data_IF_108706620608
#
_entry.id   IF_108706620608
#
_cell.length_a   1.000
_cell.length_b   1.000
_cell.length_c   1.000
_cell.angle_alpha   90.00
_cell.angle_beta   90.00
_cell.angle_gamma   90.00
#
_symmetry.space_group_name_H-M   'P 1'
#
loop_
_entity.id
_entity.type
_entity.pdbx_description
1 polymer ?
#
# COMPACT_ATOMS: atom_id res chain seq x y z
N UNK A 1 20.99 71.08 6.92
CA UNK A 1 20.26 69.69 6.65
C UNK A 1 20.29 69.08 5.55
N UNK A 2 20.11 68.06 5.93
CA UNK A 2 20.03 67.02 4.89
C UNK A 2 21.05 66.41 4.29
N UNK A 3 21.61 65.20 3.92
CA UNK A 3 20.66 63.62 4.40
C UNK A 3 21.97 62.97 4.37
N UNK A 4 21.79 61.72 5.18
CA UNK A 4 22.42 61.08 5.42
C UNK A 4 22.33 59.82 4.70
N UNK A 5 22.62 58.60 3.78
CA UNK A 5 22.45 57.51 2.82
C UNK A 5 21.85 56.71 4.48
N UNK A 6 20.68 56.01 4.32
CA UNK A 6 19.95 54.78 4.75
C UNK A 6 19.38 53.67 3.91
N UNK A 7 20.32 52.62 3.76
CA UNK A 7 19.45 51.85 3.04
C UNK A 7 18.69 50.50 4.24
N UNK A 8 17.67 50.05 3.96
CA UNK A 8 16.72 49.07 4.46
C UNK A 8 15.73 48.68 3.53
N UNK A 9 15.09 47.92 3.07
CA UNK A 9 15.45 46.55 3.80
C UNK A 9 14.28 45.83 2.79
N UNK A 10 14.49 44.95 1.73
CA UNK A 10 13.77 43.99 1.21
C UNK A 10 13.50 43.02 2.12
N UNK A 11 12.45 43.07 2.96
CA UNK A 11 11.27 41.87 3.59
C UNK A 11 10.56 41.73 2.50
N UNK A 12 11.15 40.46 2.18
CA UNK A 12 10.41 39.08 1.47
C UNK A 12 10.01 38.30 2.34
N UNK A 13 8.61 38.19 2.28
CA UNK A 13 7.89 36.46 2.79
C UNK A 13 9.16 35.51 2.90
N UNK A 14 8.85 34.92 4.23
CA UNK A 14 9.92 33.73 4.45
C UNK A 14 9.82 32.57 3.44
N UNK A 15 10.57 32.40 2.16
CA UNK A 15 10.61 30.95 1.68
C UNK A 15 10.43 29.94 2.39
N UNK A 16 9.03 29.00 2.52
CA UNK A 16 8.31 28.33 2.75
C UNK A 16 9.64 27.08 2.39
N UNK A 17 9.54 26.04 3.27
CA UNK A 17 10.55 25.07 2.60
C UNK A 17 9.91 24.32 1.82
N UNK A 18 10.95 23.96 0.62
CA UNK A 18 10.47 23.62 -0.58
C UNK A 18 9.67 22.05 -0.77
N UNK A 19 8.78 21.98 -1.61
CA UNK A 19 7.81 20.72 -2.14
C UNK A 19 8.60 19.42 -1.22
N UNK A 20 8.50 18.82 -0.61
CA UNK A 20 8.85 17.33 -0.57
C UNK A 20 8.80 16.85 -1.72
N UNK A 21 9.72 15.88 -2.14
CA UNK A 21 9.70 15.14 -3.36
C UNK A 21 9.01 13.70 -3.16
N UNK A 22 8.11 13.54 -3.99
CA UNK A 22 7.04 12.14 -3.64
C UNK A 22 7.91 10.97 -3.04
N UNK A 23 8.89 10.51 -3.17
CA UNK A 23 9.77 10.01 -2.71
C UNK A 23 10.21 9.76 -0.87
N UNK A 24 10.34 11.14 -0.70
CA UNK A 24 10.65 11.57 0.67
C UNK A 24 9.02 11.63 1.40
N UNK A 25 8.34 11.94 0.53
CA UNK A 25 6.74 11.67 1.18
C UNK A 25 6.30 10.30 2.02
N UNK A 26 6.42 9.17 0.27
CA UNK A 26 6.44 7.90 0.89
C UNK A 26 7.13 7.57 1.76
N UNK A 27 8.37 7.63 1.68
CA UNK A 27 9.15 7.42 2.99
C UNK A 27 8.90 8.12 4.46
N UNK A 28 8.39 8.94 4.41
CA UNK A 28 7.54 9.35 5.64
C UNK A 28 6.00 9.08 5.78
N UNK A 29 5.44 9.00 4.74
CA UNK A 29 4.42 8.20 5.10
C UNK A 29 4.23 6.53 5.44
N UNK A 30 5.38 5.83 5.55
CA UNK A 30 6.02 4.68 5.76
C UNK A 30 6.24 4.88 7.09
N UNK A 31 6.97 5.47 7.57
CA UNK A 31 7.30 5.75 8.69
C UNK A 31 6.52 5.88 10.44
N UNK A 32 5.62 6.79 9.52
CA UNK A 32 4.49 7.06 10.41
C UNK A 32 3.54 5.54 10.54
N UNK A 33 3.46 4.87 8.98
CA UNK A 33 2.97 3.16 9.11
C UNK A 33 3.27 2.44 10.31
N UNK A 34 4.61 2.72 10.17
CA UNK A 34 5.24 1.73 10.93
C UNK A 34 5.00 1.51 12.64
N UNK A 35 5.37 3.56 12.96
CA UNK A 35 4.85 3.20 14.12
C UNK A 35 3.47 2.90 14.69
N UNK A 36 2.78 3.44 14.08
CA UNK A 36 1.22 3.56 13.51
C UNK A 36 0.62 2.12 14.03
N UNK A 37 1.27 1.02 13.28
CA UNK A 37 0.72 -0.35 13.52
C UNK A 37 1.68 -1.32 14.76
N UNK A 38 2.70 -0.49 15.08
CA UNK A 38 2.94 -1.01 16.36
C UNK A 38 3.04 -0.46 17.62
N UNK A 39 2.06 0.49 17.32
CA UNK A 39 1.47 1.13 18.56
C UNK A 39 -0.31 0.07 18.73
N UNK A 40 -0.75 0.22 17.69
CA UNK A 40 -1.97 -0.73 17.26
C UNK A 40 -1.83 -2.08 18.05
N UNK A 41 -0.78 -3.19 17.76
CA UNK A 41 -0.24 -4.44 18.08
C UNK A 41 -0.12 -4.18 19.82
N UNK A 42 0.84 -3.47 20.03
CA UNK A 42 0.68 -3.02 21.22
C UNK A 42 0.16 -3.16 22.42
N UNK A 43 -1.18 -2.05 22.20
CA UNK A 43 -2.13 -1.78 23.35
C UNK A 43 -3.40 -1.71 22.35
N UNK A 44 -3.91 -1.75 20.91
CA UNK A 44 -4.89 -1.87 20.33
C UNK A 44 -5.49 -0.39 19.84
N UNK A 45 -6.09 -0.44 18.60
CA UNK A 45 -6.04 0.67 17.71
C UNK A 45 -6.98 1.57 18.78
N UNK A 46 -7.96 1.29 19.53
CA UNK A 46 -8.64 2.03 20.51
C UNK A 46 -8.08 2.88 20.99
N UNK A 47 -7.13 2.72 21.62
CA UNK A 47 -6.12 3.15 23.09
C UNK A 47 -4.58 3.84 22.10
N UNK A 48 -4.90 3.94 21.34
CA UNK A 48 -4.11 4.90 20.44
C UNK A 48 -4.44 6.02 20.07
N UNK A 49 -3.69 7.14 20.51
CA UNK A 49 -4.01 8.63 19.75
C UNK A 49 -3.24 8.77 18.74
N UNK A 50 -3.27 10.06 17.57
CA UNK A 50 -2.78 10.33 16.83
C UNK A 50 -1.34 11.42 17.54
N UNK A 51 -1.37 11.75 18.61
CA UNK A 51 -0.54 12.15 19.34
C UNK A 51 1.14 11.62 19.56
N UNK A 52 0.34 10.42 19.82
CA UNK A 52 1.32 8.97 20.22
C UNK A 52 2.18 8.57 18.82
N UNK A 53 1.53 8.41 17.91
CA UNK A 53 1.70 7.95 17.28
C UNK A 53 2.76 8.95 16.53
N UNK A 54 2.59 10.45 16.17
CA UNK A 54 3.10 11.70 15.68
C UNK A 54 4.10 11.41 16.52
N UNK A 55 4.58 11.31 18.13
CA UNK A 55 5.58 11.13 18.71
C UNK A 55 6.31 10.14 18.69
N UNK A 56 5.72 9.27 18.27
CA UNK A 56 7.05 7.77 17.71
C UNK A 56 7.67 8.11 16.57
N UNK A 57 6.81 8.96 15.80
CA UNK A 57 7.31 9.15 14.44
C UNK A 57 8.22 10.52 14.55
N UNK A 58 8.65 10.84 15.48
CA UNK A 58 9.10 12.37 15.30
C UNK A 58 8.55 13.51 15.14
N UNK A 59 7.51 13.59 14.55
CA UNK A 59 6.79 14.70 13.82
C UNK A 59 5.77 15.32 14.47
N UNK A 60 4.73 16.68 14.31
CA UNK A 60 4.19 16.97 15.09
C UNK A 60 2.63 16.84 14.87
N UNK A 61 1.93 16.23 15.19
CA UNK A 61 0.37 15.96 15.16
C UNK A 61 -0.50 17.03 13.85
N UNK A 62 0.12 18.15 14.31
CA UNK A 62 -0.58 18.81 12.48
C UNK A 62 0.46 18.23 11.12
N UNK A 63 1.48 17.57 11.52
CA UNK A 63 2.21 16.94 10.61
C UNK A 63 1.87 15.67 9.88
N UNK A 64 1.40 14.94 11.31
CA UNK A 64 0.24 13.52 10.81
C UNK A 64 -0.81 14.11 9.91
N UNK A 65 -1.89 14.35 10.30
CA UNK A 65 -3.03 14.77 9.93
C UNK A 65 -2.69 15.67 8.70
N UNK A 66 -1.48 15.85 8.05
CA UNK A 66 -1.56 16.62 6.54
C UNK A 66 -1.39 15.94 6.12
N UNK A 67 -0.66 14.06 6.33
CA UNK A 67 -0.70 13.00 5.58
C UNK A 67 -1.68 11.97 5.49
N UNK A 68 -2.62 12.06 6.89
CA UNK A 68 -4.03 11.16 6.98
C UNK A 68 -5.07 11.40 7.98
N UNK A 69 -6.20 10.85 7.04
CA UNK A 69 -7.36 11.97 7.66
C UNK A 69 -7.84 11.24 8.76
N UNK A 70 -7.60 9.93 9.11
CA UNK A 70 -7.75 9.36 10.44
C UNK A 70 -6.54 8.97 11.00
N UNK A 71 -6.63 7.78 11.96
CA UNK A 71 -5.45 7.29 12.70
C UNK A 71 -5.31 6.57 12.33
N UNK A 72 -6.52 4.92 11.40
CA UNK A 72 -6.48 4.34 11.16
C UNK A 72 -6.15 4.04 9.64
N UNK A 73 -6.02 5.23 9.16
CA UNK A 73 -5.63 5.31 7.55
C UNK A 73 -4.09 5.33 7.74
N UNK A 74 -3.35 5.56 8.71
CA UNK A 74 -1.69 5.91 8.85
C UNK A 74 -1.27 4.19 8.64
N UNK A 75 -2.08 3.52 8.67
CA UNK A 75 -1.32 1.43 8.35
C UNK A 75 -1.75 1.54 7.04
N UNK A 76 -2.30 2.43 6.08
CA UNK A 76 -2.50 2.25 4.34
C UNK A 76 -0.89 1.91 3.58
N UNK A 77 -0.14 2.76 3.88
CA UNK A 77 1.05 2.48 3.43
C UNK A 77 1.32 1.14 3.57
N UNK A 78 1.42 0.62 4.21
CA UNK A 78 1.55 -0.82 5.13
C UNK A 78 0.89 -2.25 4.26
N UNK A 79 -0.42 -1.74 4.28
CA UNK A 79 -1.42 -2.57 3.52
C UNK A 79 -1.30 -2.13 1.82
N UNK A 80 -1.15 -1.04 1.25
CA UNK A 80 -1.08 -0.95 -0.27
C UNK A 80 0.49 -1.54 -0.29
N UNK A 81 1.48 -2.00 0.38
CA UNK A 81 3.18 -2.35 -0.05
C UNK A 81 2.60 -3.18 -1.06
N UNK A 82 1.87 -4.77 -1.15
CA UNK A 82 2.03 -5.98 -1.93
C UNK A 82 1.19 -5.49 -3.07
N UNK A 83 0.00 -4.75 -3.21
CA UNK A 83 -0.49 -4.02 -4.13
C UNK A 83 0.24 -3.34 -5.17
N UNK A 84 1.20 -2.21 -4.44
CA UNK A 84 1.76 -1.42 -5.35
C UNK A 84 3.00 -2.27 -5.98
N UNK A 85 3.39 -3.28 -5.41
CA UNK A 85 4.56 -4.58 -5.27
C UNK A 85 3.92 -5.07 -7.24
N UNK A 86 2.66 -5.45 -7.00
CA UNK A 86 2.60 -6.12 -7.89
C UNK A 86 2.14 -5.08 -9.37
N UNK A 87 1.45 -4.42 -9.04
CA UNK A 87 1.38 -2.80 -9.70
C UNK A 87 2.71 -2.90 -10.78
N UNK A 88 3.61 -2.59 -10.02
CA UNK A 88 5.37 -2.65 -10.43
C UNK A 88 5.13 -3.83 -11.52
N UNK A 89 5.43 -5.13 -10.43
CA UNK A 89 5.65 -5.95 -11.35
C UNK A 89 4.87 -6.25 -12.96
N UNK A 90 3.69 -6.27 -12.78
CA UNK A 90 2.63 -5.94 -14.39
C UNK A 90 3.11 -4.98 -14.92
N UNK A 91 3.57 -3.87 -15.03
CA UNK A 91 4.09 -2.75 -15.76
C UNK A 91 5.73 -3.43 -16.35
N UNK A 92 5.98 -4.05 -15.59
CA UNK A 92 7.66 -4.40 -16.26
C UNK A 92 7.63 -5.62 -17.01
N UNK A 93 6.22 -6.74 -16.81
CA UNK A 93 6.29 -7.92 -17.46
C UNK A 93 5.60 -7.38 -18.73
N UNK A 94 6.88 -8.35 -19.72
CA UNK A 94 7.23 -8.08 -20.99
C UNK A 94 5.12 -8.57 -21.78
N UNK A 95 5.23 -7.35 -22.35
CA UNK A 95 3.63 -7.04 -23.10
C UNK A 95 3.66 -8.71 -24.18
N UNK A 96 4.41 -8.67 -24.62
CA UNK A 96 4.58 -10.26 -25.63
C UNK A 96 4.00 -11.47 -24.54
N UNK A 97 4.41 -11.36 -23.62
CA UNK A 97 3.56 -12.66 -22.67
C UNK A 97 2.47 -12.29 -22.45
N UNK A 98 1.76 -13.43 -22.42
CA UNK A 98 0.31 -13.73 -21.50
C UNK A 98 0.98 -13.61 -19.63
N UNK A 99 0.00 -12.90 -18.66
CA UNK A 99 0.02 -12.20 -17.76
C UNK A 99 -0.04 -13.52 -16.88
N UNK A 100 -0.49 -14.73 -17.40
CA UNK A 100 -0.57 -16.03 -16.37
C UNK A 100 1.03 -16.35 -16.38
N UNK A 101 1.24 -16.79 -17.70
CA UNK A 101 2.56 -16.74 -17.28
C UNK A 101 3.79 -15.97 -16.37
N UNK A 102 3.35 -15.09 -15.80
CA UNK A 102 4.13 -14.53 -14.55
C UNK A 102 3.64 -14.80 -13.68
N UNK A 103 2.68 -15.62 -13.25
CA UNK A 103 2.24 -16.34 -12.01
C UNK A 103 3.32 -17.84 -11.97
N UNK A 104 4.02 -18.16 -12.97
CA UNK A 104 4.68 -19.23 -12.79
C UNK A 104 5.98 -19.04 -12.66
N UNK A 105 6.27 -17.77 -12.50
CA UNK A 105 8.15 -17.52 -12.68
C UNK A 105 8.14 -17.48 -11.39
N UNK A 106 9.27 -17.90 -10.52
CA UNK A 106 9.48 -17.91 -9.30
C UNK A 106 9.99 -16.49 -8.59
N UNK A 107 10.78 -16.18 -9.56
CA UNK A 107 11.59 -14.98 -9.35
C UNK A 107 10.24 -13.54 -9.11
N UNK A 108 9.33 -13.61 -10.49
CA UNK A 108 8.26 -12.61 -10.21
C UNK A 108 7.45 -13.12 -8.47
N UNK A 109 7.05 -14.19 -8.51
CA UNK A 109 6.68 -14.61 -7.17
C UNK A 109 7.28 -14.15 -5.80
N UNK A 110 8.93 -13.84 -5.68
CA UNK A 110 9.48 -13.31 -4.92
C UNK A 110 9.19 -12.49 -4.33
N UNK A 111 9.27 -11.84 -5.31
CA UNK A 111 9.00 -10.00 -5.47
C UNK A 111 7.82 -9.41 -4.37
N UNK A 112 7.11 -10.46 -4.27
CA UNK A 112 6.13 -9.91 -3.51
C UNK A 112 6.51 -9.78 -1.80
N UNK A 113 8.04 -10.87 -1.74
CA UNK A 113 8.40 -10.86 -0.20
C UNK A 113 9.17 -9.54 -0.26
N UNK A 114 7.96 -9.07 0.84
CA UNK A 114 9.18 -7.45 1.88
C UNK A 114 9.85 -7.51 3.11
N UNK A 115 10.59 -6.37 3.57
CA UNK A 115 10.88 -6.56 4.46
C UNK A 115 9.99 -6.60 5.84
N UNK A 116 8.48 -5.39 5.20
CA UNK A 116 7.50 -5.54 6.12
C UNK A 116 6.86 -6.27 6.43
N UNK A 117 6.72 -7.92 5.37
CA UNK A 117 6.12 -8.84 5.19
C UNK A 117 5.34 -9.28 6.66
N UNK A 118 6.19 -9.81 8.06
CA UNK A 118 5.75 -9.92 9.27
C UNK A 118 4.33 -9.06 9.74
N UNK A 119 5.32 -7.73 9.36
CA UNK A 119 4.30 -6.03 10.09
C UNK A 119 3.20 -6.52 9.79
N UNK A 120 3.00 -6.22 8.05
CA UNK A 120 1.80 -6.50 6.82
C UNK A 120 0.88 -8.18 7.42
N UNK A 121 2.04 -9.26 7.92
CA UNK A 121 0.46 -10.29 8.64
C UNK A 121 -0.42 -9.66 9.91
N UNK A 122 0.69 -9.10 10.76
CA UNK A 122 -0.12 -9.32 12.21
C UNK A 122 -1.25 -8.06 11.77
N UNK A 123 -0.56 -6.79 10.98
CA UNK A 123 -1.88 -5.76 10.41
C UNK A 123 -3.06 -6.57 9.97
N UNK A 124 -3.16 -7.40 9.15
CA UNK A 124 -3.70 -8.04 8.00
C UNK A 124 -4.47 -9.36 9.46
N UNK A 125 -3.98 -9.41 10.15
CA UNK A 125 -4.71 -10.24 11.54
C UNK A 125 -5.32 -9.06 12.45
N UNK A 126 -5.15 -8.24 12.50
CA UNK A 126 -5.63 -7.14 13.16
C UNK A 126 -6.87 -6.65 12.48
N UNK A 127 -6.82 -6.51 11.03
CA UNK A 127 -7.74 -5.82 10.55
C UNK A 127 -9.21 -7.30 10.88
N UNK A 128 -9.08 -8.14 10.85
CA UNK A 128 -10.07 -9.50 11.24
C UNK A 128 -10.81 -9.17 12.70
N UNK A 129 -10.15 -8.34 13.63
CA UNK A 129 -10.90 -7.72 15.20
C UNK A 129 -10.98 -6.73 15.10
N UNK A 130 -10.64 -5.77 14.00
CA UNK A 130 -10.35 -4.49 14.36
C UNK A 130 -11.52 -3.64 12.87
N UNK A 131 -12.75 -3.46 13.19
CA UNK A 131 -13.60 -3.03 11.85
C UNK A 131 -13.02 -1.82 11.40
N UNK A 132 -12.65 -0.85 11.86
CA UNK A 132 -12.07 0.39 11.24
C UNK A 132 -10.99 -0.13 10.34
N UNK A 133 -9.54 -0.52 10.51
CA UNK A 133 -8.54 -0.98 9.80
C UNK A 133 -9.57 -1.99 9.16
N UNK A 134 -10.42 -2.80 8.81
CA UNK A 134 -10.82 -3.39 7.93
C UNK A 134 -12.02 -2.46 7.30
N UNK A 135 -12.14 -1.97 7.50
CA UNK A 135 -12.73 -1.53 6.38
C UNK A 135 -11.05 0.36 5.18
N UNK A 136 -10.54 0.09 6.25
CA UNK A 136 -8.99 0.89 5.16
C UNK A 136 -8.65 -0.26 4.59
N UNK A 137 -8.57 -2.01 5.14
CA UNK A 137 -7.86 -3.10 3.96
C UNK A 137 -8.76 -3.33 2.66
N UNK A 138 -10.24 -2.91 3.16
CA UNK A 138 -11.26 -3.23 1.96
C UNK A 138 -10.98 -2.11 0.81
N UNK A 139 -11.14 -0.69 1.46
CA UNK A 139 -10.95 0.73 0.47
C UNK A 139 -9.72 0.61 -0.67
N UNK A 140 -8.39 0.17 0.31
CA UNK A 140 -7.21 0.25 -0.43
C UNK A 140 -7.31 -1.03 -1.46
N UNK A 141 -7.89 -2.68 -1.27
CA UNK A 141 -8.12 -3.10 -2.42
C UNK A 141 -8.81 -2.76 -3.40
N UNK A 142 -10.17 -2.13 -2.82
CA UNK A 142 -10.74 -1.58 -3.90
C UNK A 142 -9.80 -0.21 -5.07
N UNK A 143 -9.74 0.87 -4.39
CA UNK A 143 -8.55 1.52 -4.95
C UNK A 143 -7.76 1.14 -5.85
N UNK A 144 -7.22 -0.35 -6.12
CA UNK A 144 -5.96 -0.79 -6.22
C UNK A 144 -6.65 -1.24 -7.83
N UNK A 145 -8.15 -1.59 -8.05
CA UNK A 145 -8.83 -1.89 -8.77
C UNK A 145 -8.73 -1.21 -10.18
N UNK A 146 -8.93 0.02 -9.67
CA UNK A 146 -8.20 1.29 -11.17
C UNK A 146 -7.10 1.22 -11.75
N UNK A 147 -6.10 0.89 -10.45
CA UNK A 147 -4.70 1.09 -10.99
C UNK A 147 -4.53 -0.30 -12.13
N UNK A 148 -4.86 -1.85 -11.49
CA UNK A 148 -4.80 -2.53 -12.33
C UNK A 148 -5.60 -2.45 -13.54
N UNK A 149 -7.04 -2.24 -13.85
CA UNK A 149 -8.19 -2.09 -15.19
C UNK A 149 -6.82 -1.33 -16.13
N UNK A 150 -6.75 -0.08 -15.49
CA UNK A 150 -5.40 0.57 -16.39
C UNK A 150 -4.38 -0.65 -17.16
N UNK A 151 -3.88 -1.14 -16.01
CA UNK A 151 -2.47 -1.73 -16.86
C UNK A 151 -2.94 -2.66 -17.49
N UNK A 152 -3.85 -3.47 -17.46
CA UNK A 152 -4.53 -4.62 -18.20
C UNK A 152 -4.93 -4.12 -19.63
N UNK A 153 -6.01 -2.38 -19.64
CA UNK A 153 -5.99 -1.65 -20.56
C UNK A 153 -5.37 -1.81 -21.41
N UNK A 154 -3.91 -1.35 -21.27
CA UNK A 154 -2.48 -0.92 -22.08
C UNK A 154 -1.98 -1.68 -22.84
N UNK A 155 -2.40 -2.97 -21.95
CA UNK A 155 -1.50 -4.13 -22.10
C UNK A 155 -2.87 -4.82 -23.93
N UNK A 156 -3.98 -4.71 -23.67
CA UNK A 156 -5.07 -5.31 -24.43
C UNK A 156 -5.76 -4.10 -25.80
N UNK A 157 -4.90 -3.02 -25.71
CA UNK A 157 -5.64 -2.24 -26.16
C UNK A 157 -6.69 -1.31 -26.11
N UNK A 158 -7.06 -1.59 -24.87
CA UNK A 158 -8.37 -1.28 -24.78
C UNK A 158 -8.72 -0.03 -23.69
N UNK A 159 -10.12 0.03 -23.69
CA UNK A 159 -9.94 1.46 -22.15
C UNK A 159 -10.32 1.15 -20.77
N UNK A 160 -9.59 1.91 -20.00
CA UNK A 160 -9.95 0.83 -18.66
C UNK A 160 -11.39 0.90 -18.07
N UNK A 161 -12.19 1.73 -18.76
CA UNK A 161 -13.56 1.72 -18.14
C UNK A 161 -14.22 0.50 -18.90
N UNK A 162 -13.79 -0.17 -19.93
CA UNK A 162 -14.42 -1.03 -20.72
C UNK A 162 -14.86 -2.03 -19.57
N UNK A 163 -15.48 -3.06 -19.78
CA UNK A 163 -16.13 -4.23 -18.91
C UNK A 163 -14.94 -5.32 -18.10
N UNK A 164 -14.41 -5.60 -19.69
CA UNK A 164 -13.15 -6.71 -19.50
C UNK A 164 -11.79 -6.20 -18.62
N UNK A 165 -11.18 -4.96 -18.70
CA UNK A 165 -9.97 -5.27 -17.90
C UNK A 165 -10.61 -4.40 -16.68
N UNK A 166 -11.63 -4.16 -16.44
CA UNK A 166 -11.95 -3.70 -14.71
C UNK A 166 -12.63 -5.38 -14.73
N UNK A 167 -13.35 -6.39 -15.11
CA UNK A 167 -13.63 -7.58 -14.38
C UNK A 167 -12.27 -7.93 -13.81
N UNK A 168 -11.31 -8.15 -15.00
CA UNK A 168 -10.24 -8.78 -14.78
C UNK A 168 -9.14 -8.36 -13.58
N UNK A 169 -9.62 -7.05 -13.42
CA UNK A 169 -8.60 -6.07 -12.52
C UNK A 169 -9.31 -6.86 -10.87
N UNK A 170 -10.55 -6.71 -10.66
CA UNK A 170 -11.22 -7.45 -9.94
C UNK A 170 -11.08 -8.55 -9.38
N UNK A 171 -10.67 -9.61 -10.30
CA UNK A 171 -10.63 -10.83 -10.09
C UNK A 171 -9.05 -10.71 -9.91
N UNK A 172 -8.26 -9.99 -10.25
CA UNK A 172 -7.10 -10.53 -9.90
C UNK A 172 -6.84 -9.84 -8.59
N UNK A 173 -7.42 -8.86 -8.13
CA UNK A 173 -7.54 -7.92 -6.67
C UNK A 173 -7.76 -8.82 -5.52
N UNK A 174 -9.22 -9.33 -6.22
CA UNK A 174 -9.49 -10.01 -5.39
C UNK A 174 -8.94 -11.76 -5.15
N UNK A 175 -8.47 -12.24 -5.95
CA UNK A 175 -7.39 -13.19 -5.54
C UNK A 175 -5.73 -12.78 -4.39
N UNK A 176 -5.45 -11.75 -4.49
CA UNK A 176 -4.40 -10.83 -3.77
C UNK A 176 -4.88 -10.87 -2.61
N UNK A 177 -6.32 -10.13 -2.38
CA UNK A 177 -6.70 -10.01 -0.99
C UNK A 177 -7.00 -11.31 -0.29
N UNK A 178 -7.62 -12.33 -1.27
CA UNK A 178 -8.05 -13.74 -0.40
C UNK A 178 -6.32 -14.07 -0.39
N UNK A 179 -5.30 -14.20 -0.89
CA UNK A 179 -4.05 -14.78 -0.45
C UNK A 179 -3.51 -14.31 0.71
N UNK A 180 -4.06 -12.71 0.67
CA UNK A 180 -2.98 -12.22 1.51
C UNK A 180 -3.69 -12.43 3.18
N UNK A 181 -4.59 -13.05 3.40
CA UNK A 181 -5.63 -13.37 4.26
C UNK A 181 -5.64 -14.54 4.66
N UNK A 182 -5.75 -15.56 4.03
CA UNK A 182 -4.96 -16.96 3.63
C UNK A 182 -3.75 -17.26 4.55
N UNK A 183 -2.89 -16.42 3.82
CA UNK A 183 -1.52 -16.32 4.28
C UNK A 183 -1.33 -15.55 6.01
N UNK A 184 -2.25 -14.91 6.29
CA UNK A 184 -1.80 -14.30 7.45
C UNK A 184 -2.54 -15.20 8.33
N UNK A 185 -3.81 -15.67 8.06
CA UNK A 185 -4.36 -17.09 8.59
C UNK A 185 -3.50 -18.24 9.39
N UNK A 186 -2.35 -18.57 8.82
CA UNK A 186 -0.98 -19.71 9.11
C UNK A 186 -0.69 -19.63 10.34
N UNK A 187 -0.39 -20.26 10.78
CA UNK A 187 0.92 -20.43 11.79
C UNK A 187 1.95 -20.15 11.13
N UNK A 188 3.04 -19.58 11.55
CA UNK A 188 4.46 -18.90 11.77
C UNK A 188 5.51 -20.52 11.00
N UNK A 189 5.38 -21.84 12.38
CA UNK A 189 5.73 -22.63 12.16
C UNK A 189 5.70 -23.88 11.38
N UNK A 190 4.49 -23.24 9.85
CA UNK A 190 4.18 -24.22 8.98
C UNK A 190 5.73 -24.41 8.17
N UNK A 191 6.72 -23.32 7.73
CA UNK A 191 7.73 -24.02 7.44
C UNK A 191 8.11 -23.92 5.86
N UNK A 192 6.59 -24.79 5.26
CA UNK A 192 6.63 -25.32 4.13
C UNK A 192 5.87 -24.61 3.13
N UNK A 193 4.96 -23.17 3.55
CA UNK A 193 4.45 -23.00 3.02
C UNK A 193 4.72 -21.22 2.56
N UNK A 194 5.78 -21.09 1.90
CA UNK A 194 5.50 -19.42 1.51
C UNK A 194 4.47 -18.32 1.08
N UNK A 195 4.48 -17.21 1.09
CA UNK A 195 3.03 -16.58 0.73
C UNK A 195 3.32 -16.69 -0.53
N UNK A 196 4.16 -16.12 -1.50
CA UNK A 196 4.61 -16.74 -2.52
C UNK A 196 3.20 -17.89 -3.27
N UNK A 197 3.54 -19.12 -2.69
CA UNK A 197 2.83 -20.44 -3.17
C UNK A 197 1.33 -19.93 -3.15
N UNK A 198 0.97 -19.15 -1.75
CA UNK A 198 -0.48 -18.77 -1.43
C UNK A 198 -0.66 -18.01 -3.26
N UNK A 199 -0.25 -17.04 -2.68
CA UNK A 199 -0.69 -15.55 -4.41
C UNK A 199 -0.72 -16.77 -5.51
N UNK A 200 0.45 -17.78 -5.57
CA UNK A 200 0.19 -18.77 -7.09
C UNK A 200 -0.86 -19.23 -7.15
N UNK A 201 -1.34 -19.80 -6.20
CA UNK A 201 -2.80 -20.88 -5.54
C UNK A 201 -3.70 -20.07 -6.15
N UNK A 202 -4.05 -18.49 -5.37
CA UNK A 202 -4.87 -17.96 -5.80
C UNK A 202 -5.53 -17.41 -6.84
N UNK A 203 -4.21 -16.77 -7.65
CA UNK A 203 -4.29 -16.46 -9.19
C UNK A 203 -4.41 -17.21 -10.10
N UNK A 204 -3.66 -18.13 -10.13
CA UNK A 204 -4.34 -19.21 -11.04
C UNK A 204 -6.13 -20.13 -10.51
N UNK A 205 -6.26 -20.52 -9.38
CA UNK A 205 -8.10 -20.49 -9.22
C UNK A 205 -8.45 -18.90 -9.93
N UNK A 206 -8.68 -17.92 -9.59
CA UNK A 206 -8.62 -16.81 -10.20
C UNK A 206 -9.15 -17.16 -11.99
N UNK A 207 -8.07 -17.53 -11.89
CA UNK A 207 -7.66 -17.62 -13.96
C UNK A 207 -8.04 -18.57 -14.67
N UNK A 208 -8.51 -19.57 -13.78
CA UNK A 208 -9.21 -21.18 -14.26
C UNK A 208 -11.06 -20.95 -13.60
N UNK A 209 -11.42 -20.09 -12.38
CA UNK A 209 -12.59 -20.11 -12.04
C UNK A 209 -13.82 -19.75 -12.86
N UNK A 210 -15.19 -20.62 -12.69
CA UNK A 210 -16.10 -20.74 -13.44
C UNK A 210 -16.23 -21.98 -14.62
N UNK A 211 -14.56 -21.99 -14.68
CA UNK A 211 -14.39 -23.76 -15.37
C UNK A 211 -14.43 -24.92 -14.47
N UNK A 212 -15.77 -25.47 -14.18
CA UNK A 212 -15.86 -26.26 -13.59
C UNK A 212 -16.58 -27.69 -14.16
#
# INVERSE_FOLDING_TARGET
MSEMRRAAGADGPPAGRPPLSERRKAATRREIALEAVRLFADKGLAATTGEEIARAAGISPRTLWRYFAAKEQCAEPLLTAGLDAMARLLREWPADRPLLAAFDDVEWCAAFETEDTAILRELVCLARSEPALRLVWFKVHQDAEEVFAEIIARRTGRSADDLEPRTQAAMLNGALRIAAEEWARRPEESGEFPRSTVVRRTLRTAATGLSL
#
